data_IF_809281447178
#
_entry.id   IF_809281447178
#
_cell.length_a   1.000
_cell.length_b   1.000
_cell.length_c   1.000
_cell.angle_alpha   90.00
_cell.angle_beta   90.00
_cell.angle_gamma   90.00
#
_symmetry.space_group_name_H-M   'P 1'
#
loop_
_entity.id
_entity.type
_entity.pdbx_description
1 polymer ?
#
# COMPACT_ATOMS: atom_id res chain seq x y z
N UNK A 1 -29.74 22.39 -11.39
CA UNK A 1 -30.17 21.16 -10.14
C UNK A 1 -29.41 19.80 -10.87
N UNK A 2 -28.39 19.46 -10.43
CA UNK A 2 -27.46 18.12 -10.24
C UNK A 2 -27.31 17.28 -9.47
N UNK A 3 -28.23 16.29 -9.56
CA UNK A 3 -28.52 15.26 -8.36
C UNK A 3 -27.34 14.52 -7.92
N UNK A 4 -26.53 14.77 -7.01
CA UNK A 4 -26.12 13.42 -6.04
C UNK A 4 -26.39 12.78 -6.20
N UNK A 5 -26.01 11.38 -6.93
CA UNK A 5 -26.50 9.89 -7.07
C UNK A 5 -25.43 9.64 -5.91
N UNK A 6 -26.04 8.66 -4.67
CA UNK A 6 -24.92 8.35 -3.68
C UNK A 6 -23.95 7.10 -4.17
N UNK A 7 -23.06 6.64 -4.25
CA UNK A 7 -22.66 5.70 -4.67
C UNK A 7 -22.58 4.77 -3.75
N UNK A 8 -23.54 3.64 -3.37
CA UNK A 8 -23.74 2.68 -2.87
C UNK A 8 -23.06 1.83 -3.30
N UNK A 9 -22.17 0.63 -2.57
CA UNK A 9 -21.64 -0.54 -3.06
C UNK A 9 -19.96 -0.55 -3.21
N UNK A 10 -20.15 -1.17 -1.78
CA UNK A 10 -18.68 -2.25 -1.30
C UNK A 10 -18.75 -3.50 -1.73
N UNK A 11 -17.98 -3.49 -3.25
CA UNK A 11 -17.59 -4.59 -3.74
C UNK A 11 -16.36 -5.10 -4.29
N UNK A 12 -15.42 -4.93 -3.14
CA UNK A 12 -14.42 -5.87 -2.70
C UNK A 12 -14.77 -6.94 -2.05
N UNK A 13 -15.06 -8.05 -2.86
CA UNK A 13 -14.86 -9.41 -2.50
C UNK A 13 -13.36 -9.60 -1.96
N UNK A 14 -13.71 -9.59 -0.56
CA UNK A 14 -12.51 -9.77 0.75
C UNK A 14 -12.76 -11.39 0.90
N UNK A 15 -11.74 -11.64 0.37
CA UNK A 15 -11.46 -13.06 0.76
C UNK A 15 -10.76 -13.35 2.11
N UNK A 16 -11.57 -13.34 2.88
CA UNK A 16 -10.95 -13.77 4.15
C UNK A 16 -9.71 -14.89 3.83
N UNK A 17 -8.47 -15.20 4.08
CA UNK A 17 -7.62 -15.87 4.43
C UNK A 17 -6.92 -15.63 5.68
N UNK A 18 -7.81 -16.29 6.78
CA UNK A 18 -7.58 -16.35 8.47
C UNK A 18 -6.23 -16.62 8.47
N UNK A 19 -5.66 -15.40 8.43
CA UNK A 19 -4.31 -15.50 9.80
C UNK A 19 -3.90 -16.26 10.71
N UNK A 20 -5.08 -16.91 11.00
CA UNK A 20 -5.15 -18.22 12.24
C UNK A 20 -5.12 -19.66 11.70
N UNK A 21 -3.89 -19.77 11.60
CA UNK A 21 -3.30 -21.48 11.71
C UNK A 21 -1.99 -21.49 11.16
N UNK A 22 -1.17 -21.85 12.12
CA UNK A 22 0.20 -22.13 11.99
C UNK A 22 0.83 -21.91 14.01
N UNK A 23 0.57 -22.87 14.51
CA UNK A 23 1.25 -23.21 16.04
C UNK A 23 1.72 -24.71 15.29
N UNK A 24 3.26 -24.48 14.84
CA UNK A 24 3.55 -25.92 14.64
C UNK A 24 5.41 -25.51 14.60
N UNK A 25 5.98 -25.47 15.75
CA UNK A 25 7.44 -26.27 16.03
C UNK A 25 8.73 -25.58 14.95
N UNK A 26 8.24 -24.77 14.02
CA UNK A 26 9.31 -24.02 12.96
C UNK A 26 8.93 -22.64 13.31
N UNK A 27 9.96 -21.97 13.90
CA UNK A 27 9.61 -20.47 14.78
C UNK A 27 8.67 -19.72 13.60
N UNK A 28 7.77 -18.98 13.85
CA UNK A 28 6.55 -17.89 13.29
C UNK A 28 8.08 -17.22 12.39
N UNK A 29 7.62 -17.74 10.97
CA UNK A 29 8.69 -16.56 10.36
C UNK A 29 7.21 -15.15 9.90
N UNK A 30 7.96 -14.14 10.52
CA UNK A 30 7.00 -13.29 11.20
C UNK A 30 7.08 -12.36 9.51
N UNK A 31 5.02 -12.42 8.89
CA UNK A 31 5.17 -11.83 8.19
C UNK A 31 5.20 -9.79 8.39
N UNK A 32 6.16 -10.15 7.23
CA UNK A 32 6.52 -8.39 7.60
C UNK A 32 6.00 -7.67 6.59
N UNK A 33 5.20 -6.53 7.18
CA UNK A 33 3.85 -6.10 6.64
C UNK A 33 4.85 -5.30 5.25
N UNK A 34 4.63 -4.72 3.92
CA UNK A 34 5.12 -3.04 3.33
C UNK A 34 3.88 -2.51 2.73
N UNK A 35 3.80 -1.56 2.77
CA UNK A 35 2.36 -0.78 2.21
C UNK A 35 2.79 0.20 1.08
N UNK A 36 2.24 -0.02 -0.26
CA UNK A 36 2.35 0.92 -1.30
C UNK A 36 1.31 1.74 -1.63
N UNK A 37 1.11 2.74 -1.80
CA UNK A 37 -0.08 3.34 -2.13
C UNK A 37 0.40 3.96 -4.00
N UNK A 38 -1.13 3.46 -4.52
CA UNK A 38 -1.45 4.15 -6.19
C UNK A 38 -2.81 3.69 -6.05
N UNK A 39 -2.73 4.45 -7.31
CA UNK A 39 -4.15 4.52 -7.95
C UNK A 39 -5.34 3.67 -8.04
N UNK A 40 -6.28 4.18 -7.42
CA UNK A 40 -7.58 2.62 -7.81
C UNK A 40 -7.92 2.44 -8.46
N UNK A 41 -7.76 3.18 -9.82
CA UNK A 41 -8.15 2.65 -11.25
C UNK A 41 -6.93 1.99 -11.76
N UNK A 42 -6.18 2.61 -11.86
CA UNK A 42 -4.42 1.14 -11.86
C UNK A 42 -4.46 0.17 -11.40
N UNK A 43 -4.92 0.37 -10.15
CA UNK A 43 -5.15 -1.38 -8.93
C UNK A 43 -6.28 -1.81 -9.69
N UNK A 44 -7.49 -1.41 -9.44
CA UNK A 44 -8.61 -2.48 -10.24
C UNK A 44 -8.44 -2.65 -11.56
N UNK A 45 -7.66 -2.23 -12.53
CA UNK A 45 -6.99 -2.60 -14.00
C UNK A 45 -6.15 -3.93 -13.85
N UNK A 46 -5.54 -4.03 -12.52
CA UNK A 46 -4.62 -5.07 -11.98
C UNK A 46 -4.92 -6.49 -11.69
N UNK A 47 -6.42 -6.57 -10.59
CA UNK A 47 -7.18 -7.08 -10.46
C UNK A 47 -7.66 -8.45 -11.02
N UNK A 48 -7.80 -8.50 -12.20
CA UNK A 48 -7.77 -9.75 -13.33
C UNK A 48 -6.34 -9.62 -13.66
N UNK A 49 -5.13 -9.39 -13.11
CA UNK A 49 -3.89 -10.04 -13.63
C UNK A 49 -3.27 -10.77 -12.83
N UNK A 50 -2.05 -11.13 -12.74
CA UNK A 50 -1.30 -11.81 -12.17
C UNK A 50 -0.39 -11.38 -11.62
N UNK A 51 0.06 -9.79 -11.93
CA UNK A 51 1.05 -8.80 -11.45
C UNK A 51 0.72 -7.56 -11.47
N UNK A 52 0.92 -6.51 -10.47
CA UNK A 52 0.53 -5.43 -11.00
C UNK A 52 1.86 -4.46 -11.19
N UNK A 53 2.11 -3.89 -11.97
CA UNK A 53 3.65 -3.22 -12.94
C UNK A 53 3.67 -2.15 -12.38
N UNK A 54 3.21 -1.42 -10.99
CA UNK A 54 3.53 -0.15 -10.48
C UNK A 54 2.88 1.28 -11.53
N UNK A 55 3.12 2.02 -10.90
CA UNK A 55 2.87 3.42 -11.79
C UNK A 55 3.93 3.63 -12.54
N UNK A 56 3.75 4.79 -13.52
CA UNK A 56 5.01 5.28 -14.66
C UNK A 56 6.02 6.30 -13.68
N UNK A 57 5.91 6.30 -12.51
CA UNK A 57 6.86 6.75 -11.53
C UNK A 57 8.15 5.76 -11.27
N UNK A 58 7.41 4.11 -10.96
CA UNK A 58 7.97 3.37 -10.41
C UNK A 58 9.21 2.95 -11.72
N UNK A 59 7.90 2.64 -13.09
CA UNK A 59 8.74 2.59 -13.89
C UNK A 59 9.63 3.32 -14.41
N UNK A 60 9.82 4.36 -14.36
CA UNK A 60 10.98 5.49 -14.58
C UNK A 60 11.92 5.33 -13.55
N UNK A 61 11.65 4.75 -12.44
CA UNK A 61 12.61 5.18 -11.33
C UNK A 61 13.42 3.45 -11.01
N UNK A 62 12.67 2.63 -11.66
CA UNK A 62 13.24 1.26 -11.76
C UNK A 62 12.74 0.33 -10.80
N UNK A 63 11.87 0.67 -9.97
CA UNK A 63 11.65 0.04 -8.65
C UNK A 63 10.67 0.45 -8.20
N UNK A 64 9.51 -0.54 -7.78
CA UNK A 64 8.29 -0.02 -6.97
C UNK A 64 8.67 1.08 -5.08
N UNK A 65 8.54 1.59 -5.01
CA UNK A 65 8.47 1.79 -3.56
C UNK A 65 7.61 1.84 -2.89
N UNK A 66 7.91 1.01 -1.68
CA UNK A 66 6.80 0.70 -0.46
C UNK A 66 7.34 1.88 1.09
N UNK A 67 6.71 1.54 1.90
CA UNK A 67 7.30 2.16 3.20
C UNK A 67 6.87 1.15 4.07
N UNK A 68 7.35 1.42 5.45
CA UNK A 68 6.76 0.30 6.27
C UNK A 68 5.56 0.98 7.20
N UNK A 69 4.80 0.74 7.61
CA UNK A 69 4.04 0.78 8.52
C UNK A 69 3.87 2.28 9.61
N UNK A 70 4.97 2.52 9.54
CA UNK A 70 5.70 3.53 10.51
C UNK A 70 5.90 5.14 9.37
N UNK A 71 6.31 4.33 8.16
CA UNK A 71 6.64 5.88 7.18
C UNK A 71 5.40 6.09 6.01
N UNK A 72 4.19 5.10 6.15
CA UNK A 72 3.21 4.91 5.07
C UNK A 72 2.49 6.31 5.20
N UNK A 73 1.84 7.30 6.24
CA UNK A 73 1.59 7.98 6.16
C UNK A 73 1.55 9.33 6.04
N UNK A 74 3.20 9.40 6.33
CA UNK A 74 4.29 10.64 5.97
C UNK A 74 4.19 10.75 4.44
N UNK A 75 4.63 9.37 3.67
CA UNK A 75 5.18 9.35 2.53
C UNK A 75 3.75 9.81 2.27
N UNK A 76 2.48 9.44 2.56
CA UNK A 76 1.27 9.63 1.35
C UNK A 76 1.24 11.69 1.70
N UNK A 77 1.13 11.53 2.71
CA UNK A 77 1.24 13.63 3.02
C UNK A 77 2.56 13.90 1.96
N UNK A 78 3.08 13.91 2.05
CA UNK A 78 4.40 14.08 1.45
C UNK A 78 4.71 14.14 -0.21
N UNK A 79 4.15 13.14 -0.58
CA UNK A 79 4.19 12.91 -2.24
C UNK A 79 2.99 13.20 -2.90
N UNK A 80 1.74 12.70 -2.20
CA UNK A 80 0.55 12.36 -2.40
C UNK A 80 -1.06 13.22 -2.05
N UNK A 81 -0.20 14.29 -1.49
CA UNK A 81 -1.45 15.72 -0.69
C UNK A 81 -2.18 15.70 -2.19
N UNK A 82 -3.52 16.13 -1.77
CA UNK A 82 -4.90 16.05 -2.57
C UNK A 82 -5.21 15.61 -3.86
N UNK A 83 -4.16 14.45 -3.72
CA UNK A 83 -4.66 13.70 -4.76
C UNK A 83 -6.13 12.49 -3.82
N UNK A 84 -7.35 12.49 -5.43
CA UNK A 84 -7.98 11.43 -5.26
C UNK A 84 -7.84 10.23 -5.36
N UNK A 85 -8.99 9.19 -4.90
CA UNK A 85 -9.03 7.95 -5.83
C UNK A 85 -7.84 6.82 -5.07
N UNK A 86 -7.15 7.31 -4.32
CA UNK A 86 -6.15 6.24 -3.90
C UNK A 86 -6.37 5.26 -3.13
N UNK A 87 -5.50 3.82 -2.93
CA UNK A 87 -5.61 2.91 -2.60
C UNK A 87 -4.34 2.71 -2.08
N UNK A 88 -4.25 1.96 -0.59
CA UNK A 88 -3.22 1.52 -0.01
C UNK A 88 -3.40 -0.06 0.15
N UNK A 89 -2.23 -0.64 -0.57
CA UNK A 89 -2.21 -1.82 -0.85
C UNK A 89 -1.43 -2.32 0.54
N UNK A 90 -1.46 -3.52 1.19
CA UNK A 90 -0.68 -4.06 2.61
C UNK A 90 -0.36 -5.15 1.69
N UNK A 91 0.85 -5.55 1.37
CA UNK A 91 1.59 -6.86 0.75
C UNK A 91 2.23 -7.67 1.84
N UNK A 92 2.75 -8.88 2.02
CA UNK A 92 3.99 -9.49 2.48
C UNK A 92 4.75 -9.53 2.52
N UNK A 93 6.03 -9.37 2.81
CA UNK A 93 7.59 -9.83 2.44
C UNK A 93 7.68 -11.23 1.70
N UNK A 94 7.03 -11.99 2.25
CA UNK A 94 7.74 -13.50 2.25
C UNK A 94 7.59 -13.91 0.97
N UNK A 95 6.30 -13.11 -0.40
CA UNK A 95 6.38 -13.65 -1.49
C UNK A 95 7.02 -12.96 -2.58
N UNK A 96 8.36 -11.69 -2.20
CA UNK A 96 8.83 -11.17 -3.36
C UNK A 96 10.50 -11.56 -3.31
N UNK A 97 10.67 -12.13 -1.93
CA UNK A 97 11.91 -12.48 -2.36
C UNK A 97 13.51 -11.62 -2.79
N UNK A 98 14.51 -12.34 -3.48
CA UNK A 98 15.53 -11.44 -3.37
C UNK A 98 15.00 -9.87 -4.37
N UNK A 99 14.32 -9.96 -5.08
CA UNK A 99 13.58 -8.67 -5.58
C UNK A 99 13.11 -7.89 -4.93
N UNK A 100 12.96 -7.71 -3.68
CA UNK A 100 12.94 -6.66 -2.77
C UNK A 100 14.19 -6.07 -1.85
N UNK A 101 14.36 -4.93 -2.15
CA UNK A 101 15.79 -4.59 -1.17
C UNK A 101 15.42 -3.22 -0.25
N UNK A 102 15.98 -3.31 0.84
CA UNK A 102 15.89 -2.34 1.88
C UNK A 102 16.90 -1.68 1.59
N UNK A 103 16.59 0.24 1.39
CA UNK A 103 17.98 1.17 1.06
C UNK A 103 17.34 2.05 1.50
N UNK A 104 18.71 2.76 1.82
CA UNK A 104 18.52 4.04 2.57
C UNK A 104 18.01 5.34 1.65
N UNK A 105 17.19 6.22 2.52
CA UNK A 105 16.24 7.16 1.57
C UNK A 105 16.40 8.22 2.47
N UNK A 106 14.95 8.87 2.83
CA UNK A 106 15.11 10.14 3.34
C UNK A 106 15.95 10.02 4.96
N UNK A 107 16.56 10.76 5.52
CA UNK A 107 16.93 11.12 6.97
C UNK A 107 17.68 9.64 7.04
N UNK A 108 18.33 8.66 6.39
CA UNK A 108 19.29 7.21 6.36
C UNK A 108 18.05 5.87 6.56
N UNK A 109 16.52 6.68 6.89
CA UNK A 109 15.74 5.25 7.28
C UNK A 109 15.76 4.39 5.97
N UNK A 110 15.38 3.46 6.10
CA UNK A 110 15.51 2.19 4.77
C UNK A 110 13.67 2.19 4.71
N UNK A 111 13.87 2.18 3.50
CA UNK A 111 12.69 2.11 2.17
C UNK A 111 12.40 0.42 1.94
N UNK A 112 11.31 -0.10 2.06
CA UNK A 112 11.35 -1.30 1.06
C UNK A 112 10.96 -0.58 -0.91
N UNK A 113 11.83 -1.24 -1.44
CA UNK A 113 11.97 -1.27 -2.93
C UNK A 113 12.25 -2.77 -3.73
N UNK A 114 10.40 -3.00 -4.26
CA UNK A 114 10.75 -3.48 -5.00
C UNK A 114 11.12 -3.51 -6.53
N UNK A 115 12.15 -4.93 -7.00
CA UNK A 115 12.52 -4.64 -8.59
C UNK A 115 12.46 -5.26 -9.51
N UNK A 116 11.09 -5.18 -9.92
CA UNK A 116 9.93 -5.61 -10.87
C UNK A 116 8.66 -5.60 -10.51
N UNK A 117 7.59 -6.46 -10.91
CA UNK A 117 6.11 -6.35 -10.82
C UNK A 117 5.92 -6.90 -9.18
N UNK A 118 5.07 -6.17 -8.68
CA UNK A 118 4.17 -6.86 -7.50
C UNK A 118 3.08 -8.17 -7.98
N UNK A 119 3.30 -9.29 -7.62
CA UNK A 119 2.95 -10.39 -7.65
C UNK A 119 1.37 -10.35 -7.15
N UNK A 120 0.19 -10.84 -7.63
CA UNK A 120 -0.69 -9.91 -6.91
C UNK A 120 -1.48 -10.84 -5.62
N UNK A 121 -0.84 -12.24 -5.61
CA UNK A 121 -0.89 -13.17 -4.63
C UNK A 121 -0.56 -12.51 -3.07
N UNK A 122 0.50 -11.42 -3.11
CA UNK A 122 1.53 -10.60 -2.46
C UNK A 122 0.88 -9.91 -1.44
N UNK A 123 -0.13 -9.07 -2.23
CA UNK A 123 -0.95 -8.53 -1.40
C UNK A 123 -2.47 -8.92 -0.75
N UNK A 124 -1.95 -8.48 0.40
CA UNK A 124 -2.76 -9.24 1.48
C UNK A 124 -4.46 -8.26 1.54
N UNK A 125 -4.32 -7.12 1.78
CA UNK A 125 -5.67 -6.27 1.64
C UNK A 125 -4.97 -4.80 0.76
N UNK A 126 -6.53 -4.13 0.51
CA UNK A 126 -6.41 -3.11 -0.87
C UNK A 126 -7.53 -2.27 0.71
N UNK A 127 -7.23 -1.49 0.80
CA UNK A 127 -7.44 -0.02 1.46
C UNK A 127 -7.75 1.11 0.82
N UNK A 128 -9.15 1.95 0.94
CA UNK A 128 -9.34 3.11 0.15
C UNK A 128 -8.64 4.00 1.32
N UNK A 129 -7.92 4.97 0.44
CA UNK A 129 -7.38 6.44 1.23
C UNK A 129 -8.60 7.63 0.74
N UNK A 130 -9.59 7.62 1.41
CA UNK A 130 -9.87 8.88 1.17
C UNK A 130 -9.44 10.33 1.97
N UNK A 131 -10.18 10.94 0.81
CA UNK A 131 -9.21 12.73 0.65
C UNK A 131 -10.21 13.17 2.20
N UNK A 132 -9.42 13.69 3.19
CA UNK A 132 -10.35 14.68 3.98
C UNK A 132 -10.61 15.90 4.02
N UNK A 133 -11.06 16.85 4.32
CA UNK A 133 -11.74 17.76 4.43
C UNK A 133 -10.18 19.28 4.20
N UNK A 134 -8.99 18.64 4.76
CA UNK A 134 -7.77 19.38 5.13
C UNK A 134 -7.08 19.42 4.25
N UNK A 135 -7.32 18.16 3.18
CA UNK A 135 -6.24 17.76 2.03
C UNK A 135 -5.50 16.47 2.19
N UNK A 136 -5.40 16.14 3.16
CA UNK A 136 -4.44 14.92 3.57
C UNK A 136 -5.59 13.47 3.52
N UNK A 137 -4.92 12.39 3.66
CA UNK A 137 -5.51 10.91 3.61
C UNK A 137 -6.23 10.61 4.63
N UNK A 138 -7.23 10.13 4.67
CA UNK A 138 -8.17 9.45 6.02
C UNK A 138 -7.10 8.22 6.30
N UNK A 139 -6.78 7.74 7.14
CA UNK A 139 -5.73 6.66 7.43
C UNK A 139 -6.99 5.33 8.16
N UNK A 140 -6.99 4.50 7.99
CA UNK A 140 -7.94 3.33 9.05
C UNK A 140 -7.00 3.53 10.78
N UNK A 141 -7.75 2.74 11.77
CA UNK A 141 -7.13 2.71 12.77
C UNK A 141 -5.54 2.05 12.94
N UNK A 142 -4.87 2.33 13.81
CA UNK A 142 -3.22 1.60 14.26
C UNK A 142 -2.28 1.97 13.23
N UNK A 143 -2.41 2.97 12.28
CA UNK A 143 -1.59 3.66 11.40
C UNK A 143 -0.97 4.99 12.56
N UNK A 144 0.03 5.25 12.42
CA UNK A 144 0.57 6.53 13.24
C UNK A 144 0.21 7.49 12.91
N UNK A 145 -0.11 8.96 14.00
CA UNK A 145 -0.45 10.31 13.76
C UNK A 145 0.88 10.87 12.54
N UNK A 146 0.51 12.02 11.69
CA UNK A 146 1.12 12.62 11.52
C UNK A 146 1.63 13.25 12.25
N UNK A 147 3.20 13.33 12.68
CA UNK A 147 4.00 14.32 13.27
C UNK A 147 4.30 15.79 12.45
N UNK A 148 4.05 16.94 12.90
CA UNK A 148 4.19 18.33 12.36
C UNK A 148 5.40 18.40 11.78
N UNK A 149 6.74 17.54 12.17
CA UNK A 149 8.00 18.08 12.10
C UNK A 149 8.42 16.74 10.69
N UNK A 150 7.39 16.32 10.29
CA UNK A 150 7.52 15.22 9.12
C UNK A 150 6.60 15.19 7.85
N UNK A 151 6.19 16.66 7.71
CA UNK A 151 5.29 17.09 6.80
C UNK A 151 6.52 18.03 6.05
#
# INVERSE_FOLDING_TARGET
MIEKLPYSGSDYAVLPLKYDDCIGQYGCMSDELIYHVCDGVAWRAAVGTDDYVGSPDDLRDGFMHFSTKAQVRTSVARHRAEQIGLVLLIVTTEMLGSNLKWEPSRGGQLFPHLYGKLPRSAVVEAIELPLGPDGMHEFPDGYPGLEESEI
#
